data_IF_586898050339
#
_entry.id   IF_586898050339
#
_cell.length_a   1.000
_cell.length_b   1.000
_cell.length_c   1.000
_cell.angle_alpha   90.00
_cell.angle_beta   90.00
_cell.angle_gamma   90.00
#
_symmetry.space_group_name_H-M   'P 1'
#
loop_
_entity.id
_entity.type
_entity.pdbx_description
1 polymer ?
#
# COMPACT_ATOMS: atom_id res chain seq x y z
N UNK A 1 -74.16 10.32 10.12
CA UNK A 1 -73.24 10.73 11.12
C UNK A 1 -72.35 9.94 11.40
N UNK A 2 -71.26 9.86 10.67
CA UNK A 2 -70.84 8.47 11.07
C UNK A 2 -68.61 9.37 10.64
N UNK A 3 -67.78 9.28 11.12
CA UNK A 3 -67.05 9.05 12.26
C UNK A 3 -66.36 9.83 12.54
N UNK A 4 -66.08 10.65 13.49
CA UNK A 4 -64.93 11.23 14.27
C UNK A 4 -63.86 10.72 15.53
N UNK A 5 -63.23 9.57 14.52
CA UNK A 5 -62.11 8.95 15.29
C UNK A 5 -61.00 8.29 14.62
N UNK A 6 -60.65 8.87 13.28
CA UNK A 6 -58.96 9.02 12.76
C UNK A 6 -57.63 9.98 12.25
N UNK A 7 -57.67 11.09 13.52
CA UNK A 7 -57.00 11.50 13.16
C UNK A 7 -55.75 11.69 14.87
N UNK A 8 -55.92 10.88 15.50
CA UNK A 8 -55.32 11.09 16.66
C UNK A 8 -54.24 9.80 16.61
N UNK A 9 -53.80 8.84 15.53
CA UNK A 9 -53.14 7.69 15.69
C UNK A 9 -51.72 7.73 14.78
N UNK A 10 -52.13 8.75 14.21
CA UNK A 10 -50.59 9.58 13.10
C UNK A 10 -49.66 10.26 12.91
N UNK A 11 -49.56 11.03 14.41
CA UNK A 11 -48.52 11.88 15.13
C UNK A 11 -47.61 11.35 15.52
N UNK A 12 -47.39 10.06 15.93
CA UNK A 12 -46.58 9.02 16.97
C UNK A 12 -45.82 8.29 15.66
N UNK A 13 -45.46 8.48 14.93
CA UNK A 13 -44.41 8.30 14.01
C UNK A 13 -43.32 9.30 14.29
N UNK A 14 -43.32 10.11 15.64
CA UNK A 14 -41.97 10.71 15.69
C UNK A 14 -40.75 10.07 14.69
N UNK A 15 -40.20 10.62 14.19
CA UNK A 15 -39.27 10.84 13.35
C UNK A 15 -37.80 10.51 14.50
N UNK A 16 -37.45 9.04 14.61
CA UNK A 16 -36.08 8.69 14.51
C UNK A 16 -35.22 9.58 14.03
N UNK A 17 -34.66 10.10 13.86
CA UNK A 17 -33.94 11.07 13.69
C UNK A 17 -33.03 10.76 14.74
N UNK A 18 -32.34 9.22 14.38
CA UNK A 18 -30.98 8.82 14.81
C UNK A 18 -29.74 9.89 14.42
N UNK A 19 -30.05 10.88 15.14
CA UNK A 19 -28.56 11.56 14.99
C UNK A 19 -27.44 10.50 15.38
N UNK A 20 -27.18 9.50 14.36
CA UNK A 20 -25.68 8.59 14.16
C UNK A 20 -24.64 9.93 14.08
N UNK A 21 -24.24 9.71 15.14
CA UNK A 21 -22.35 10.86 15.53
C UNK A 21 -22.06 10.13 14.89
N UNK A 22 -21.03 10.31 13.61
CA UNK A 22 -19.67 9.93 13.24
C UNK A 22 -18.78 9.86 14.46
N UNK A 23 -17.76 9.33 13.57
CA UNK A 23 -16.47 9.20 14.93
C UNK A 23 -16.11 10.54 15.63
N UNK A 24 -16.16 10.86 16.63
CA UNK A 24 -15.83 11.80 17.66
C UNK A 24 -13.87 11.62 17.73
N UNK A 25 -13.32 12.75 17.40
CA UNK A 25 -12.15 12.54 17.88
C UNK A 25 -11.43 13.57 18.41
N UNK A 26 -11.09 13.82 19.90
CA UNK A 26 -10.29 14.54 20.75
C UNK A 26 -9.20 14.40 20.20
N UNK A 27 -8.02 14.92 19.35
CA UNK A 27 -6.70 14.84 18.92
C UNK A 27 -5.33 15.17 20.07
N UNK A 28 -6.04 15.48 20.94
CA UNK A 28 -4.97 15.77 22.36
C UNK A 28 -5.36 14.36 23.40
N UNK A 29 -6.24 13.84 23.08
CA UNK A 29 -6.53 12.65 24.22
C UNK A 29 -6.24 11.19 23.22
N UNK A 30 -4.96 10.39 24.01
CA UNK A 30 -4.66 9.09 23.23
C UNK A 30 -5.22 7.86 23.30
N UNK A 31 -6.29 8.11 24.79
CA UNK A 31 -7.51 7.47 24.66
C UNK A 31 -8.79 7.59 23.22
N UNK A 32 -8.73 8.83 23.17
CA UNK A 32 -9.85 9.22 21.79
C UNK A 32 -9.12 8.56 20.51
N UNK A 33 -7.88 8.66 20.35
CA UNK A 33 -7.39 8.37 19.04
C UNK A 33 -7.19 6.70 19.37
N UNK A 34 -6.86 6.26 20.29
CA UNK A 34 -7.16 4.63 20.19
C UNK A 34 -8.80 4.28 20.21
N UNK A 35 -9.68 4.55 20.57
CA UNK A 35 -11.07 4.32 20.04
C UNK A 35 -11.33 4.55 19.34
N UNK A 36 -11.07 5.80 18.19
CA UNK A 36 -11.37 5.77 17.02
C UNK A 36 -11.02 5.21 15.81
N UNK A 37 -9.62 5.07 16.36
CA UNK A 37 -8.67 4.52 15.31
C UNK A 37 -9.26 2.42 15.24
N UNK A 38 -9.29 1.92 16.72
CA UNK A 38 -9.96 0.61 16.96
C UNK A 38 -11.22 0.57 16.50
N UNK A 39 -12.29 1.56 16.45
CA UNK A 39 -13.50 1.86 15.26
C UNK A 39 -13.22 1.46 14.30
N UNK A 40 -12.36 1.76 13.22
CA UNK A 40 -12.21 2.20 12.21
C UNK A 40 -11.64 0.43 11.82
N UNK A 41 -10.37 0.20 12.70
CA UNK A 41 -9.86 -1.42 12.51
C UNK A 41 -10.77 -2.42 12.04
N UNK A 42 -11.62 -2.33 13.27
CA UNK A 42 -12.86 -3.28 13.52
C UNK A 42 -13.98 -3.33 12.14
N UNK A 43 -14.39 -2.01 11.54
CA UNK A 43 -15.05 -2.13 10.21
C UNK A 43 -13.96 -2.02 9.46
N UNK A 44 -12.78 -1.76 8.82
CA UNK A 44 -12.18 -2.26 7.77
C UNK A 44 -12.10 -4.00 7.71
N UNK A 45 -11.53 -4.37 9.25
CA UNK A 45 -11.69 -6.07 9.15
C UNK A 45 -12.82 -6.93 8.56
N UNK A 46 -14.23 -6.19 8.75
CA UNK A 46 -15.61 -6.34 8.10
C UNK A 46 -15.41 -7.39 6.82
N UNK A 47 -14.68 -6.04 5.94
CA UNK A 47 -14.45 -6.61 4.58
C UNK A 47 -13.51 -7.64 4.30
N UNK A 48 -12.54 -8.32 5.08
CA UNK A 48 -12.01 -9.58 5.19
C UNK A 48 -12.63 -10.35 5.46
N UNK A 49 -12.20 -11.47 4.40
CA UNK A 49 -13.15 -12.38 4.60
C UNK A 49 -12.28 -13.90 4.45
N UNK A 50 -10.60 -13.76 4.42
CA UNK A 50 -9.41 -14.63 4.23
C UNK A 50 -9.72 -15.86 5.24
N UNK A 51 -10.26 -15.37 6.46
CA UNK A 51 -10.12 -16.44 7.95
C UNK A 51 -11.15 -16.97 8.25
N UNK A 52 -12.64 -16.97 7.15
CA UNK A 52 -13.83 -17.58 7.23
C UNK A 52 -13.47 -19.24 6.62
N UNK A 53 -14.34 -20.21 6.77
CA UNK A 53 -14.38 -20.96 5.64
C UNK A 53 -14.48 -20.89 4.44
N UNK A 54 -13.95 -21.36 3.23
CA UNK A 54 -13.97 -21.06 1.92
C UNK A 54 -13.45 -19.70 1.63
N UNK A 55 -12.97 -18.42 2.49
CA UNK A 55 -11.78 -17.53 2.42
C UNK A 55 -10.50 -18.10 1.64
N UNK A 56 -9.70 -16.92 1.07
CA UNK A 56 -8.15 -17.12 0.71
C UNK A 56 -8.00 -16.28 1.55
N UNK A 57 -6.94 -16.67 2.64
CA UNK A 57 -5.92 -16.53 3.81
C UNK A 57 -5.04 -15.38 3.12
N UNK A 58 -5.10 -14.54 4.06
CA UNK A 58 -4.45 -13.21 3.99
C UNK A 58 -4.98 -12.11 2.67
N UNK A 59 -5.77 -12.47 1.65
CA UNK A 59 -6.49 -11.63 0.78
C UNK A 59 -7.56 -11.15 1.17
N UNK A 60 -7.86 -10.46 0.61
CA UNK A 60 -8.57 -9.51 0.68
C UNK A 60 -10.08 -9.99 -0.63
N UNK A 61 -11.22 -9.63 -0.56
CA UNK A 61 -12.12 -10.05 -1.47
C UNK A 61 -11.58 -9.63 -3.18
N UNK A 62 -11.31 -10.02 -3.97
CA UNK A 62 -10.58 -10.02 -5.11
C UNK A 62 -9.57 -10.62 -6.34
N UNK A 63 -9.28 -10.12 -7.15
CA UNK A 63 -8.93 -9.02 -7.57
C UNK A 63 -10.17 -8.83 -8.73
N UNK A 64 -10.32 -7.88 -8.85
CA UNK A 64 -12.07 -7.23 -9.17
C UNK A 64 -11.93 -8.11 -11.01
N UNK A 65 -12.62 -9.22 -11.04
CA UNK A 65 -13.92 -9.18 -12.37
C UNK A 65 -15.15 -9.07 -11.41
N UNK A 66 -15.82 -8.59 -12.05
CA UNK A 66 -17.35 -8.28 -11.81
C UNK A 66 -17.93 -8.89 -10.55
N UNK A 67 -19.07 -8.03 -10.06
CA UNK A 67 -18.67 -6.51 -9.91
C UNK A 67 -16.87 -5.99 -9.61
N UNK A 68 -16.90 -4.66 -10.00
CA UNK A 68 -15.48 -3.85 -10.62
C UNK A 68 -15.30 -3.73 -8.27
N UNK A 69 -15.82 -4.20 -7.81
CA UNK A 69 -15.68 -3.69 -6.27
C UNK A 69 -14.63 -4.64 -5.57
N UNK A 70 -14.09 -5.56 -5.96
CA UNK A 70 -12.77 -6.11 -5.36
C UNK A 70 -11.61 -5.50 -4.86
N UNK A 71 -10.65 -6.00 -4.29
CA UNK A 71 -9.24 -5.44 -3.83
C UNK A 71 -8.35 -6.34 -4.75
N UNK A 72 -7.37 -5.96 -5.82
CA UNK A 72 -6.10 -6.64 -5.48
C UNK A 72 -5.19 -7.38 -4.96
N UNK A 73 -4.63 -8.18 -4.88
CA UNK A 73 -3.82 -8.12 -4.29
C UNK A 73 -2.98 -8.06 -3.32
N UNK A 74 -1.62 -6.83 -3.83
CA UNK A 74 -1.00 -5.74 -2.73
C UNK A 74 -1.68 -5.33 -2.09
N UNK A 75 -3.23 -4.94 -1.87
CA UNK A 75 -4.03 -4.04 -1.29
C UNK A 75 -4.23 -4.70 0.26
N UNK A 76 -4.33 -6.38 -0.01
CA UNK A 76 -4.15 -6.96 0.91
C UNK A 76 -2.92 -6.80 2.18
N UNK A 77 -1.50 -7.45 1.37
CA UNK A 77 -0.23 -6.37 1.78
C UNK A 77 -0.09 -5.46 2.49
N UNK A 78 -0.84 -4.28 1.62
CA UNK A 78 -0.46 -2.99 2.57
C UNK A 78 -1.59 -2.63 3.77
N UNK A 79 -2.93 -3.32 3.75
CA UNK A 79 -3.80 -3.86 4.90
C UNK A 79 -3.24 -4.37 5.79
N UNK A 80 -2.48 -5.70 5.56
CA UNK A 80 -1.73 -6.04 6.98
C UNK A 80 -0.42 -4.96 7.63
N UNK A 81 -0.18 -4.46 6.65
CA UNK A 81 1.00 -3.45 7.19
C UNK A 81 0.49 -2.45 7.61
N UNK A 82 -0.71 -1.88 7.70
CA UNK A 82 -1.43 -0.90 8.66
C UNK A 82 -1.98 -1.45 9.67
N UNK A 83 -2.25 -2.53 9.74
CA UNK A 83 -2.72 -3.51 10.79
C UNK A 83 -1.21 -3.40 12.12
N UNK A 84 0.10 -3.47 11.71
CA UNK A 84 0.89 -3.83 12.34
C UNK A 84 1.29 -2.19 12.52
N UNK A 85 1.30 -1.13 11.94
CA UNK A 85 1.50 0.24 12.10
C UNK A 85 0.19 0.29 13.40
N UNK A 86 -0.84 0.03 13.14
CA UNK A 86 -1.52 0.35 14.64
C UNK A 86 -1.34 -0.37 15.52
N UNK A 87 -1.18 -1.84 15.76
CA UNK A 87 -0.66 -2.43 16.93
C UNK A 87 0.93 -1.63 17.24
N UNK A 88 1.49 -1.66 16.69
CA UNK A 88 2.78 -0.40 17.08
C UNK A 88 2.71 1.06 17.65
N UNK A 89 1.38 1.45 17.05
CA UNK A 89 1.30 2.48 17.84
C UNK A 89 0.08 2.81 18.69
N UNK A 90 -0.77 1.73 19.05
CA UNK A 90 -1.88 1.99 19.87
C UNK A 90 -1.82 0.54 20.85
N UNK A 91 -0.98 -0.01 20.75
CA UNK A 91 -0.72 -1.58 21.53
C UNK A 91 -1.40 -2.43 21.78
N UNK A 92 -3.03 -2.35 20.49
CA UNK A 92 -3.82 -3.40 20.16
C UNK A 92 -3.32 -4.51 19.83
N UNK A 93 -3.38 -5.52 19.74
CA UNK A 93 -3.13 -6.97 19.51
C UNK A 93 -3.74 -7.85 18.88
N UNK A 94 -5.45 -6.97 18.66
CA UNK A 94 -6.74 -7.92 18.02
C UNK A 94 -6.32 -8.60 16.82
N UNK A 95 -5.51 -7.90 16.06
CA UNK A 95 -5.60 -8.64 14.84
C UNK A 95 -4.16 -9.29 14.12
N UNK A 96 -2.98 -9.16 15.47
CA UNK A 96 -2.32 -9.72 15.13
C UNK A 96 -1.50 -11.01 14.63
N UNK A 97 -2.62 -11.81 15.52
CA UNK A 97 -2.81 -13.37 14.80
C UNK A 97 -2.97 -13.82 13.35
N UNK A 98 -4.32 -12.29 13.09
CA UNK A 98 -4.83 -13.01 11.57
C UNK A 98 -3.89 -12.46 10.45
N UNK A 99 -3.44 -11.03 11.08
CA UNK A 99 -1.80 -10.14 10.09
C UNK A 99 -0.85 -11.14 9.67
N UNK A 100 -0.20 -11.93 11.08
CA UNK A 100 0.67 -13.13 10.73
C UNK A 100 0.37 -14.00 10.14
N UNK A 101 -0.31 -14.76 10.20
CA UNK A 101 -1.34 -16.16 9.20
C UNK A 101 -1.44 -15.55 7.80
N UNK A 102 -2.30 -14.55 7.77
CA UNK A 102 -2.09 -13.78 6.23
C UNK A 102 -0.89 -13.97 5.71
N UNK A 103 -0.09 -13.11 6.31
CA UNK A 103 1.21 -12.52 5.66
C UNK A 103 1.82 -14.02 5.26
N UNK A 104 1.96 -15.15 6.30
CA UNK A 104 3.14 -15.66 6.30
C UNK A 104 2.19 -17.13 4.89
N UNK A 105 0.97 -16.69 4.82
CA UNK A 105 0.20 -17.83 3.97
C UNK A 105 0.61 -17.34 2.23
N UNK A 106 0.77 -15.81 2.26
CA UNK A 106 1.43 -15.00 0.75
C UNK A 106 2.36 -15.44 0.63
N UNK A 107 3.55 -16.01 1.17
CA UNK A 107 4.74 -15.65 1.08
C UNK A 107 5.34 -16.48 -0.48
N UNK A 108 4.41 -17.37 -1.28
CA UNK A 108 5.02 -17.95 -2.31
C UNK A 108 5.77 -19.22 -1.77
N UNK A 109 5.91 -20.23 -3.01
CA UNK A 109 6.52 -21.57 -2.88
C UNK A 109 7.91 -21.18 -2.91
N UNK A 110 8.64 -20.09 -3.28
CA UNK A 110 9.69 -19.69 -2.85
C UNK A 110 10.14 -18.81 -1.74
N UNK A 111 9.29 -18.29 -1.11
CA UNK A 111 9.66 -17.77 0.02
C UNK A 111 10.03 -15.90 -0.25
N UNK A 112 9.25 -16.00 -1.06
CA UNK A 112 10.28 -14.49 -2.15
C UNK A 112 8.69 -13.31 -1.98
N UNK A 113 7.49 -13.77 -1.43
CA UNK A 113 6.10 -12.88 -2.05
C UNK A 113 5.49 -12.88 -3.32
N UNK A 114 6.20 -13.98 -4.40
CA UNK A 114 5.79 -13.92 -5.34
C UNK A 114 4.70 -15.51 -5.74
N UNK A 115 3.27 -15.58 -5.05
CA UNK A 115 3.01 -16.96 -5.09
C UNK A 115 2.41 -16.78 -6.56
N UNK A 116 2.88 -18.67 -7.20
CA UNK A 116 1.94 -18.17 -8.34
C UNK A 116 0.76 -17.71 -9.12
N UNK A 117 -0.15 -18.10 -7.58
CA UNK A 117 -1.59 -17.57 -7.87
C UNK A 117 -2.09 -16.51 -8.31
N UNK A 118 -0.92 -15.43 -8.36
CA UNK A 118 -1.30 -14.05 -8.40
C UNK A 118 -0.23 -13.37 -9.37
N UNK A 119 0.34 -14.25 -9.99
CA UNK A 119 1.47 -14.25 -11.19
C UNK A 119 0.97 -13.40 -12.39
N UNK A 120 -0.43 -13.52 -12.20
CA UNK A 120 -1.12 -12.53 -13.69
C UNK A 120 -1.70 -10.80 -13.13
N UNK A 121 -1.00 -10.49 -12.18
CA UNK A 121 -1.25 -9.27 -11.63
C UNK A 121 -0.02 -9.04 -10.79
N UNK A 122 1.08 -9.72 -11.30
CA UNK A 122 2.55 -9.65 -10.38
C UNK A 122 3.38 -8.28 -10.87
N UNK A 123 3.35 -7.27 -10.22
CA UNK A 123 4.17 -6.19 -10.41
C UNK A 123 4.44 -5.99 -9.62
N UNK A 124 6.22 -5.39 -9.74
CA UNK A 124 7.28 -5.41 -8.67
C UNK A 124 6.93 -4.42 -7.62
N UNK A 125 5.98 -3.57 -7.53
CA UNK A 125 5.19 -2.76 -6.86
C UNK A 125 4.66 -3.26 -5.74
N UNK A 126 3.69 -4.27 -6.41
CA UNK A 126 2.85 -5.50 -5.94
C UNK A 126 3.76 -6.12 -4.81
N UNK A 127 4.57 -6.74 -5.50
CA UNK A 127 5.75 -7.41 -4.29
C UNK A 127 6.57 -6.81 -3.47
N UNK A 128 6.74 -5.58 -3.75
CA UNK A 128 7.23 -4.30 -3.18
C UNK A 128 6.99 -4.43 -1.64
N UNK A 129 4.87 -3.92 -1.72
CA UNK A 129 4.18 -4.01 -0.90
C UNK A 129 4.36 -4.93 0.01
N UNK A 130 4.12 -6.16 -0.12
CA UNK A 130 4.48 -7.40 0.90
C UNK A 130 5.78 -7.22 1.31
N UNK A 131 7.10 -7.11 0.88
CA UNK A 131 8.26 -6.67 1.34
C UNK A 131 8.53 -5.68 2.33
N UNK A 132 7.78 -4.35 2.18
CA UNK A 132 7.95 -3.09 3.00
C UNK A 132 7.01 -3.31 4.57
N UNK A 133 5.76 -4.19 4.06
CA UNK A 133 4.83 -5.14 5.16
C UNK A 133 5.87 -5.90 6.10
N UNK A 134 6.43 -7.16 5.40
CA UNK A 134 7.41 -7.86 6.20
C UNK A 134 8.60 -6.98 6.77
N UNK A 135 9.12 -6.36 6.27
CA UNK A 135 10.61 -5.02 6.60
C UNK A 135 9.96 -4.40 7.96
N UNK A 136 8.55 -3.90 7.74
CA UNK A 136 8.23 -2.78 8.80
C UNK A 136 7.57 -4.37 10.38
N UNK A 137 7.16 -5.19 10.05
CA UNK A 137 6.98 -6.42 11.06
C UNK A 137 8.75 -6.09 11.76
N UNK A 138 9.48 -6.56 11.05
CA UNK A 138 11.35 -6.84 11.75
C UNK A 138 11.45 -5.51 12.28
N UNK A 139 11.05 -4.24 11.98
CA UNK A 139 11.19 -2.88 12.21
C UNK A 139 10.48 -2.56 13.69
N UNK A 140 9.32 -3.68 14.48
CA UNK A 140 8.52 -2.93 15.17
C UNK A 140 8.45 -4.30 16.04
N UNK A 141 9.53 -5.35 15.67
CA UNK A 141 9.64 -6.46 16.77
C UNK A 141 8.19 -7.09 16.39
N UNK A 142 7.02 -7.07 15.62
CA UNK A 142 5.73 -7.62 15.36
C UNK A 142 6.05 -9.10 15.47
N UNK A 143 4.83 -10.13 16.24
CA UNK A 143 5.22 -11.74 16.94
C UNK A 143 6.14 -12.35 15.35
N UNK A 144 7.14 -13.10 15.91
CA UNK A 144 7.72 -13.61 14.73
C UNK A 144 7.16 -14.66 14.32
N UNK A 145 7.20 -15.00 13.38
CA UNK A 145 6.50 -16.63 12.96
C UNK A 145 7.07 -17.66 13.36
N UNK A 146 6.63 -18.82 13.53
CA UNK A 146 6.89 -20.37 13.97
C UNK A 146 8.35 -20.45 13.52
N UNK A 147 9.06 -21.19 13.79
CA UNK A 147 10.89 -21.35 13.27
C UNK A 147 10.82 -21.93 12.09
N UNK A 148 9.60 -22.81 11.96
CA UNK A 148 9.70 -23.53 10.26
C UNK A 148 9.59 -22.27 9.29
N UNK A 149 9.37 -21.51 9.45
CA UNK A 149 8.53 -20.13 8.83
C UNK A 149 9.82 -19.30 8.50
N UNK A 150 9.92 -18.51 7.28
CA UNK A 150 10.43 -17.39 6.90
C UNK A 150 10.09 -16.16 8.05
N UNK A 151 11.28 -15.76 8.70
CA UNK A 151 11.51 -14.63 9.23
C UNK A 151 10.59 -13.75 8.52
N UNK A 152 10.64 -12.15 9.13
CA UNK A 152 9.90 -11.16 8.48
C UNK A 152 11.44 -10.35 8.08
N UNK A 153 12.38 -10.09 8.37
CA UNK A 153 13.79 -9.60 7.69
C UNK A 153 13.96 -11.02 6.49
N UNK A 154 13.77 -11.65 6.77
CA UNK A 154 14.45 -12.75 5.32
C UNK A 154 13.07 -12.45 4.47
N UNK A 155 12.21 -12.71 4.17
CA UNK A 155 11.10 -12.26 3.56
C UNK A 155 11.35 -10.91 2.77
N UNK A 156 11.69 -9.38 3.63
CA UNK A 156 12.45 -8.43 2.81
C UNK A 156 13.52 -8.73 2.05
N UNK A 157 14.35 -9.15 2.96
CA UNK A 157 15.63 -9.59 1.82
C UNK A 157 15.37 -10.19 0.75
N UNK A 158 14.52 -11.18 0.68
CA UNK A 158 14.05 -12.23 -0.89
C UNK A 158 13.21 -11.07 -1.73
N UNK A 159 12.67 -10.03 -1.06
CA UNK A 159 11.66 -9.12 -2.33
C UNK A 159 13.14 -8.00 -2.40
N UNK A 160 14.16 -7.87 -1.72
CA UNK A 160 14.82 -7.06 -2.27
C UNK A 160 15.52 -7.68 -3.25
N UNK A 161 16.28 -9.03 -2.57
CA UNK A 161 17.24 -9.67 -3.97
C UNK A 161 17.04 -10.66 -5.55
N UNK A 162 15.41 -10.33 -5.22
CA UNK A 162 14.73 -10.63 -6.54
C UNK A 162 14.41 -9.53 -7.47
N UNK A 163 14.20 -8.38 -6.71
CA UNK A 163 14.40 -7.16 -7.51
C UNK A 163 15.31 -6.43 -8.20
N UNK A 164 16.49 -6.76 -7.37
CA UNK A 164 17.81 -6.45 -7.60
C UNK A 164 18.35 -6.82 -8.84
N UNK A 165 18.05 -7.53 -9.26
CA UNK A 165 18.50 -8.31 -10.22
C UNK A 165 17.51 -8.63 -12.03
N UNK A 166 16.51 -7.52 -11.72
CA UNK A 166 15.37 -7.25 -12.54
C UNK A 166 15.72 -5.84 -13.26
N UNK A 167 16.28 -4.84 -12.92
CA UNK A 167 16.66 -3.74 -13.83
C UNK A 167 17.32 -4.30 -15.26
N UNK A 168 17.26 -3.69 -16.32
CA UNK A 168 17.82 -3.96 -17.50
C UNK A 168 18.06 -2.99 -18.10
N UNK A 169 18.50 -2.83 -19.24
CA UNK A 169 19.52 -1.63 -19.61
C UNK A 169 18.77 -0.09 -20.59
N UNK A 170 17.38 -0.36 -20.71
CA UNK A 170 16.74 0.08 -21.22
C UNK A 170 16.00 1.19 -20.63
N UNK A 171 16.30 2.64 -21.06
CA UNK A 171 16.27 3.58 -20.08
C UNK A 171 17.32 3.97 -19.42
N UNK A 172 18.40 3.81 -19.14
CA UNK A 172 19.63 3.68 -18.78
C UNK A 172 19.30 2.73 -17.24
N UNK A 173 18.25 2.15 -16.89
CA UNK A 173 18.54 1.25 -15.60
C UNK A 173 16.80 0.97 -15.23
N UNK A 174 16.79 1.00 -13.84
CA UNK A 174 15.44 1.02 -13.43
C UNK A 174 14.09 -0.48 -13.51
N UNK A 175 13.64 -0.87 -12.68
CA UNK A 175 12.35 -1.65 -12.86
C UNK A 175 11.55 -1.13 -13.77
N UNK A 176 10.41 -2.05 -14.32
CA UNK A 176 9.69 -1.92 -15.16
C UNK A 176 8.32 -2.45 -13.80
N UNK A 177 7.40 -1.60 -14.29
CA UNK A 177 5.85 -2.07 -13.32
C UNK A 177 5.92 -3.47 -13.08
N UNK A 178 5.84 -3.94 -14.20
CA UNK A 178 5.73 -5.73 -14.40
C UNK A 178 6.45 -6.79 -14.31
N UNK A 179 6.58 -7.89 -13.18
CA UNK A 179 7.88 -8.47 -13.59
C UNK A 179 8.17 -9.22 -14.57
N UNK A 180 6.55 -9.78 -15.09
CA UNK A 180 6.73 -10.98 -16.39
C UNK A 180 6.42 -9.87 -17.39
N UNK A 181 7.22 -10.44 -18.41
CA UNK A 181 7.22 -9.71 -20.25
C UNK A 181 5.72 -10.07 -20.44
N UNK A 182 4.68 -10.58 -20.21
CA UNK A 182 3.44 -11.10 -20.91
C UNK A 182 2.81 -10.52 -20.17
N UNK A 183 2.58 -9.22 -19.17
CA UNK A 183 1.45 -8.53 -18.57
C UNK A 183 1.46 -7.50 -19.15
N UNK A 184 0.52 -6.81 -19.46
CA UNK A 184 0.42 -6.02 -19.75
C UNK A 184 0.85 -4.71 -18.84
N UNK A 185 1.64 -3.82 -19.46
CA UNK A 185 2.35 -2.60 -18.71
C UNK A 185 3.84 -2.79 -18.11
N UNK A 186 4.61 -4.01 -19.37
CA UNK A 186 5.92 -4.60 -18.93
C UNK A 186 7.08 -3.66 -19.49
N UNK A 187 6.05 -3.02 -20.40
CA UNK A 187 6.62 -1.59 -20.99
C UNK A 187 6.76 -0.58 -20.49
N UNK A 188 6.41 -0.17 -19.25
CA UNK A 188 6.39 0.84 -18.40
C UNK A 188 6.93 0.79 -17.30
N UNK A 189 7.88 1.70 -17.04
CA UNK A 189 8.71 1.94 -15.79
C UNK A 189 8.12 3.06 -15.35
N UNK A 190 8.09 2.58 -13.97
CA UNK A 190 6.88 3.64 -13.37
C UNK A 190 8.03 3.89 -11.80
N UNK A 191 7.47 5.41 -11.12
CA UNK A 191 7.77 5.95 -9.81
C UNK A 191 7.60 4.47 -8.75
N UNK A 192 6.91 4.14 -8.73
CA UNK A 192 6.29 3.41 -7.59
C UNK A 192 7.30 2.02 -6.84
N UNK A 193 7.41 1.03 -8.71
CA UNK A 193 7.92 -0.21 -8.77
C UNK A 193 9.44 0.23 -7.51
N UNK A 194 10.22 1.09 -8.63
CA UNK A 194 11.55 1.45 -8.29
C UNK A 194 11.44 2.12 -6.59
N UNK A 195 10.57 3.34 -6.61
CA UNK A 195 10.25 4.09 -4.83
C UNK A 195 9.89 2.45 -3.97
N UNK A 196 9.50 1.99 -4.11
CA UNK A 196 9.43 0.57 -3.18
C UNK A 196 10.72 -0.10 -3.13
N UNK A 197 11.59 -0.44 -4.42
CA UNK A 197 12.98 -1.30 -4.17
C UNK A 197 13.85 -0.13 -3.65
N UNK A 198 13.38 1.16 -3.47
CA UNK A 198 14.60 2.20 -2.94
C UNK A 198 14.25 1.99 -1.59
N UNK A 199 12.86 2.16 -1.03
CA UNK A 199 12.69 2.64 -0.08
C UNK A 199 13.25 1.19 0.95
N UNK A 200 13.01 0.05 0.12
CA UNK A 200 13.57 -1.79 0.93
C UNK A 200 14.70 -1.45 1.11
N UNK A 201 15.65 -1.01 0.25
CA UNK A 201 16.75 -0.96 0.10
C UNK A 201 17.63 -0.30 1.10
N UNK A 202 17.08 1.32 1.29
CA UNK A 202 17.32 1.98 2.33
C UNK A 202 16.74 1.73 3.53
N UNK A 203 15.58 1.17 3.90
CA UNK A 203 15.63 0.53 5.07
C UNK A 203 16.32 -0.87 5.72
N UNK A 204 16.48 -1.79 4.61
CA UNK A 204 17.29 -3.11 4.77
C UNK A 204 18.92 -2.75 5.19
N UNK A 205 19.32 -1.26 4.75
CA UNK A 205 20.60 -0.51 5.11
C UNK A 205 21.00 -0.18 6.41
N UNK A 206 20.11 0.39 6.83
CA UNK A 206 19.54 0.61 8.32
C UNK A 206 19.22 -0.35 8.88
N UNK A 207 18.54 -1.18 8.56
CA UNK A 207 18.45 -2.41 9.69
C UNK A 207 19.48 -3.32 9.57
N UNK A 208 20.23 -4.05 8.87
CA UNK A 208 21.31 -5.04 9.07
C UNK A 208 23.02 -4.33 8.79
N UNK A 209 23.20 -2.84 8.73
CA UNK A 209 24.00 -2.19 8.49
C UNK A 209 25.14 -3.06 7.22
N UNK A 210 24.74 -3.05 6.41
CA UNK A 210 25.33 -3.41 5.01
C UNK A 210 24.58 -2.14 3.74
N UNK A 211 26.44 -1.80 3.38
CA UNK A 211 26.37 -1.29 1.98
C UNK A 211 26.20 -1.45 1.19
N UNK A 212 25.75 -2.83 1.13
CA UNK A 212 25.09 -3.63 -0.42
C UNK A 212 23.65 -3.07 -1.07
N UNK A 213 22.72 -2.42 0.14
CA UNK A 213 21.90 -1.97 0.20
C UNK A 213 21.33 -0.62 -0.26
N UNK A 214 22.22 -0.06 0.48
CA UNK A 214 22.24 1.52 0.54
C UNK A 214 23.07 1.87 -1.10
N UNK A 215 23.80 1.23 -1.63
CA UNK A 215 24.64 1.02 -3.06
C UNK A 215 23.19 1.29 -4.00
N UNK A 216 22.75 0.08 -3.58
CA UNK A 216 21.20 -0.21 -4.71
C UNK A 216 20.32 1.29 -4.66
N UNK A 217 20.19 1.65 -3.24
CA UNK A 217 19.41 2.75 -2.84
C UNK A 217 19.89 4.25 -3.69
N UNK A 218 21.36 4.44 -3.89
CA UNK A 218 22.12 5.57 -4.60
C UNK A 218 21.81 5.21 -6.12
N UNK A 219 21.98 4.18 -6.50
CA UNK A 219 22.13 3.55 -8.26
C UNK A 219 20.14 4.05 -8.73
N UNK A 220 19.14 3.71 -7.85
CA UNK A 220 17.96 4.11 -7.94
C UNK A 220 17.41 5.31 -7.36
N UNK A 221 17.91 6.16 -7.08
CA UNK A 221 17.78 7.69 -7.08
C UNK A 221 18.48 8.24 -8.04
N UNK A 222 19.87 7.76 -8.44
CA UNK A 222 20.72 8.61 -9.56
C UNK A 222 19.46 8.62 -11.19
N UNK A 223 18.93 7.35 -10.65
CA UNK A 223 18.35 6.52 -11.93
C UNK A 223 16.80 7.42 -11.93
N UNK A 224 16.04 7.61 -10.81
CA UNK A 224 15.10 8.29 -11.57
C UNK A 224 15.14 9.94 -11.38
N UNK A 225 16.39 10.80 -11.01
CA UNK A 225 16.97 11.82 -11.44
C UNK A 225 16.85 11.46 -12.93
N UNK A 226 17.94 10.92 -13.29
CA UNK A 226 18.56 10.94 -14.62
C UNK A 226 17.48 10.82 -15.79
N UNK A 227 16.25 10.08 -15.64
CA UNK A 227 14.99 9.51 -16.43
C UNK A 227 14.29 10.78 -16.55
N UNK A 228 14.01 11.06 -15.37
CA UNK A 228 13.08 12.75 -15.38
C UNK A 228 12.21 12.62 -15.04
N UNK A 229 11.84 10.72 -14.19
CA UNK A 229 10.70 11.30 -13.51
C UNK A 229 10.77 11.39 -11.88
N UNK A 230 11.75 12.20 -11.25
CA UNK A 230 11.91 13.30 -10.64
C UNK A 230 12.64 14.27 -11.07
N UNK A 231 11.85 15.56 -11.01
CA UNK A 231 12.32 16.94 -11.58
C UNK A 231 12.95 17.93 -10.64
N UNK A 232 13.66 18.74 -10.93
CA UNK A 232 14.34 19.29 -10.15
C UNK A 232 13.79 20.34 -9.08
N UNK A 233 12.52 20.43 -8.86
CA UNK A 233 11.76 20.68 -7.59
C UNK A 233 11.32 19.21 -6.97
N UNK A 234 11.84 18.48 -7.32
CA UNK A 234 11.66 17.02 -6.35
C UNK A 234 10.05 16.79 -6.80
N UNK A 235 9.30 16.93 -7.66
CA UNK A 235 8.41 16.55 -8.15
C UNK A 235 8.33 15.09 -8.70
N UNK A 236 7.71 13.69 -8.07
CA UNK A 236 7.37 12.47 -8.58
C UNK A 236 6.31 12.53 -9.71
N UNK A 237 7.04 12.14 -10.73
CA UNK A 237 5.93 11.72 -11.75
C UNK A 237 5.58 10.40 -12.36
N UNK A 238 4.76 9.53 -12.51
CA UNK A 238 4.12 8.58 -12.26
C UNK A 238 5.38 7.35 -13.27
N UNK A 239 5.56 7.64 -14.18
CA UNK A 239 6.30 6.63 -14.95
C UNK A 239 6.11 7.02 -16.52
N UNK A 240 6.60 6.31 -17.50
CA UNK A 240 7.43 6.47 -18.79
C UNK A 240 7.35 4.98 -19.48
N UNK A 241 7.43 4.79 -21.42
CA UNK A 241 6.91 3.83 -21.82
C UNK A 241 8.55 3.23 -22.29
N UNK A 242 9.37 2.14 -22.19
CA UNK A 242 10.26 2.32 -22.84
C UNK A 242 10.54 2.63 -24.49
N UNK A 243 9.81 2.47 -24.92
CA UNK A 243 9.53 2.47 -26.17
C UNK A 243 9.57 4.03 -26.80
N UNK A 244 9.96 5.09 -25.90
CA UNK A 244 9.70 6.45 -26.06
C UNK A 244 11.67 6.31 -25.35
N UNK A 245 12.11 5.58 -24.97
CA UNK A 245 13.27 5.39 -24.17
C UNK A 245 12.89 6.47 -23.21
N UNK A 246 11.30 6.28 -22.42
CA UNK A 246 11.06 6.67 -20.87
C UNK A 246 11.11 8.44 -20.86
N UNK A 247 11.13 8.97 -22.29
CA UNK A 247 10.59 10.20 -22.61
C UNK A 247 9.62 10.52 -22.13
N UNK A 248 8.51 9.92 -22.72
CA UNK A 248 6.83 10.45 -22.69
C UNK A 248 6.45 10.38 -21.12
N UNK A 249 7.21 11.49 -20.52
CA UNK A 249 6.56 10.89 -18.58
C UNK A 249 5.36 11.68 -18.55
N UNK A 250 4.57 11.01 -18.03
CA UNK A 250 3.17 10.89 -17.78
C UNK A 250 3.51 11.53 -15.88
N UNK A 251 3.24 12.92 -16.38
CA UNK A 251 3.16 13.62 -15.17
C UNK A 251 2.11 13.69 -14.37
N UNK A 252 1.00 12.74 -13.91
CA UNK A 252 0.37 12.63 -12.46
C UNK A 252 1.14 12.09 -11.56
N UNK A 253 0.64 12.55 -10.54
CA UNK A 253 1.42 13.01 -9.40
C UNK A 253 0.40 12.53 -8.29
N UNK A 254 1.03 10.77 -7.59
CA UNK A 254 0.40 10.14 -6.30
C UNK A 254 0.84 10.44 -5.26
N UNK A 255 0.23 10.54 -4.03
CA UNK A 255 0.91 10.71 -2.98
C UNK A 255 2.00 9.80 -2.09
N UNK A 256 1.64 8.65 -2.41
CA UNK A 256 2.15 7.70 -2.38
C UNK A 256 3.45 7.51 -3.08
N UNK A 257 3.86 7.66 -4.39
CA UNK A 257 5.10 8.28 -4.42
C UNK A 257 5.87 8.90 -4.22
N UNK A 258 5.27 9.87 -3.45
CA UNK A 258 5.91 11.32 -2.80
C UNK A 258 6.87 11.05 -1.27
N UNK A 259 5.25 10.12 -0.84
CA UNK A 259 5.74 9.73 0.16
C UNK A 259 6.94 8.29 0.53
N UNK A 260 6.91 7.29 -0.57
CA UNK A 260 7.45 6.10 -0.50
C UNK A 260 9.75 6.84 -0.78
N UNK A 261 9.56 7.42 -1.53
CA UNK A 261 10.98 7.90 -1.87
C UNK A 261 11.28 8.85 -0.46
N UNK A 262 10.06 9.58 -0.37
CA UNK A 262 10.73 10.54 1.29
C UNK A 262 10.92 9.78 2.08
N UNK A 263 10.35 8.78 2.82
CA UNK A 263 10.94 7.59 3.61
C UNK A 263 12.29 6.74 3.16
N UNK A 264 12.40 6.28 2.46
CA UNK A 264 13.55 6.28 1.96
C UNK A 264 14.84 7.05 2.01
N UNK A 265 14.86 8.10 1.34
CA UNK A 265 15.61 8.88 1.65
C UNK A 265 15.98 8.94 3.02
N UNK A 266 15.07 9.19 4.09
CA UNK A 266 15.12 9.25 5.62
C UNK A 266 15.79 8.13 6.45
N UNK A 267 15.23 7.13 5.72
CA UNK A 267 16.06 6.27 6.43
C UNK A 267 17.82 5.74 5.49
N UNK A 268 17.77 7.02 4.45
CA UNK A 268 19.13 6.78 3.84
C UNK A 268 20.28 8.40 4.88
N UNK A 269 19.47 9.22 5.08
CA UNK A 269 19.76 9.91 5.90
C UNK A 269 20.31 9.66 7.27
N UNK A 270 19.47 8.62 8.23
CA UNK A 270 19.70 7.91 9.67
C UNK A 270 21.04 7.14 9.22
N UNK A 271 20.71 6.09 8.07
CA UNK A 271 21.94 5.31 7.65
C UNK A 271 23.17 6.22 8.01
N UNK A 272 23.04 7.28 7.09
CA UNK A 272 24.93 7.67 7.01
C UNK A 272 25.08 8.77 8.08
N UNK A 273 24.48 8.04 9.02
CA UNK A 273 24.91 9.41 10.06
C UNK A 273 24.43 10.54 9.84
N UNK A 274 23.66 10.58 9.11
CA UNK A 274 23.26 12.70 9.41
C UNK A 274 24.00 13.31 8.02
N UNK A 275 24.23 12.56 6.38
CA UNK A 275 24.71 12.69 5.76
C UNK A 275 24.06 14.23 5.07
N UNK A 276 24.81 15.45 4.66
CA UNK A 276 24.00 16.76 4.20
C UNK A 276 23.59 16.29 3.14
N UNK A 277 23.97 15.61 1.98
CA UNK A 277 22.98 15.16 0.91
C UNK A 277 22.22 14.60 0.51
N UNK A 278 21.66 13.47 1.95
CA UNK A 278 20.79 12.91 2.25
C UNK A 278 19.52 13.54 3.10
N UNK A 279 19.84 14.66 3.89
CA UNK A 279 19.30 15.60 4.48
C UNK A 279 18.64 16.77 3.12
N UNK A 280 19.23 17.04 2.54
CA UNK A 280 18.71 17.69 1.61
C UNK A 280 17.77 17.11 1.07
N UNK A 281 18.11 15.93 0.32
CA UNK A 281 17.29 15.09 -0.56
C UNK A 281 15.56 14.87 0.50
N UNK A 282 15.97 14.42 1.72
CA UNK A 282 14.80 14.33 2.30
C UNK A 282 13.98 15.55 2.55
N UNK A 283 14.59 17.04 3.07
CA UNK A 283 13.74 18.08 2.90
C UNK A 283 13.18 18.73 1.71
N UNK A 284 13.69 18.40 0.80
CA UNK A 284 13.33 18.89 -0.48
C UNK A 284 12.06 17.90 -0.76
N UNK A 285 11.78 16.92 -0.94
CA UNK A 285 11.24 15.83 -0.97
C UNK A 285 10.36 15.83 -0.09
N UNK A 286 10.20 16.29 1.39
CA UNK A 286 9.60 16.83 2.35
C UNK A 286 8.45 17.81 1.61
N UNK A 287 9.29 19.11 1.65
CA UNK A 287 8.71 20.34 1.11
C UNK A 287 8.02 20.24 -0.31
N UNK A 288 8.01 19.03 -1.15
CA UNK A 288 7.47 19.34 -2.36
C UNK A 288 5.78 18.25 -2.34
N UNK A 289 6.17 17.60 -1.16
CA UNK A 289 5.20 16.63 -0.65
C UNK A 289 4.39 17.45 0.00
N UNK A 290 4.74 18.24 0.87
CA UNK A 290 3.73 18.76 1.78
C UNK A 290 2.54 20.00 0.86
N UNK A 291 3.42 20.54 -0.18
CA UNK A 291 2.79 21.80 -1.34
C UNK A 291 1.86 21.23 -2.25
N UNK A 292 2.09 19.82 -2.64
CA UNK A 292 1.03 19.21 -3.64
C UNK A 292 0.24 18.36 -2.78
N UNK A 293 0.24 17.95 -1.62
CA UNK A 293 -0.79 16.59 -1.29
C UNK A 293 -1.70 17.45 0.49
N UNK A 294 -1.02 18.56 0.69
CA UNK A 294 -2.21 18.72 2.09
C UNK A 294 -2.44 20.27 1.57
N UNK A 295 -3.12 20.45 0.47
CA UNK A 295 -3.80 21.79 0.01
C UNK A 295 -4.58 22.10 1.56
N UNK A 296 -4.48 23.37 1.80
CA UNK A 296 -4.72 23.81 3.54
C UNK A 296 -4.91 22.45 4.84
N UNK A 297 -3.56 21.90 4.75
CA UNK A 297 -3.01 21.74 5.71
C UNK A 297 -3.70 20.03 5.31
N UNK A 298 -4.63 19.51 4.97
CA UNK A 298 -5.65 18.36 4.66
C UNK A 298 -4.46 17.22 3.78
N UNK A 299 -4.31 16.58 4.26
CA UNK A 299 -4.22 15.02 2.98
C UNK A 299 -4.69 15.22 1.97
N UNK A 300 -4.24 15.33 0.34
CA UNK A 300 -5.31 15.51 -0.55
C UNK A 300 -4.46 14.42 -1.80
N UNK A 301 -5.47 13.82 -2.67
CA UNK A 301 -5.24 12.92 -3.83
C UNK A 301 -5.64 13.88 -4.85
N UNK A 302 -4.01 14.12 -5.52
CA UNK A 302 -4.38 15.64 -6.42
C UNK A 302 -5.20 14.82 -7.74
N UNK A 303 -4.42 13.70 -8.07
CA UNK A 303 -4.69 12.78 -9.59
C UNK A 303 -6.68 12.71 -9.45
N UNK A 304 -7.03 12.69 -8.25
CA UNK A 304 -8.50 12.02 -8.59
C UNK A 304 -9.38 12.38 -7.29
N UNK A 305 -9.29 12.85 -6.55
CA UNK A 305 -10.29 13.47 -5.41
C UNK A 305 -10.84 14.85 -5.61
N UNK A 306 -10.44 15.85 -6.97
CA UNK A 306 -11.25 17.20 -7.29
C UNK A 306 -12.56 16.12 -7.68
N UNK A 307 -12.50 15.35 -8.90
CA UNK A 307 -13.70 14.54 -9.27
C UNK A 307 -14.11 13.37 -8.25
N UNK A 308 -13.30 12.91 -7.27
CA UNK A 308 -13.92 11.85 -6.73
C UNK A 308 -13.65 10.44 -8.18
N UNK A 309 -12.88 10.86 -8.51
CA UNK A 309 -12.26 9.87 -10.01
C UNK A 309 -11.79 8.50 -9.18
N UNK A 310 -11.70 8.29 -8.42
CA UNK A 310 -10.50 7.52 -7.36
C UNK A 310 -10.77 5.86 -8.19
N UNK A 311 -9.62 5.44 -8.29
CA UNK A 311 -9.90 3.48 -8.44
C UNK A 311 -9.67 3.69 -6.98
N UNK A 312 -9.58 2.07 -6.74
CA UNK A 312 -9.61 1.15 -5.95
C UNK A 312 -8.17 1.16 -4.87
N UNK A 313 -7.40 1.02 -5.43
CA UNK A 313 -5.77 1.47 -5.37
C UNK A 313 -5.93 2.85 -4.93
N UNK A 314 -6.31 3.64 -5.57
CA UNK A 314 -6.15 5.43 -5.20
C UNK A 314 -6.75 5.86 -3.90
N UNK A 315 -7.60 4.77 -3.39
CA UNK A 315 -8.43 5.51 -1.80
C UNK A 315 -7.73 4.85 -0.82
N UNK A 316 -6.15 4.06 -0.91
CA UNK A 316 -5.46 3.70 -0.31
C UNK A 316 -4.23 4.49 0.16
N UNK A 317 -3.81 5.07 -1.07
CA UNK A 317 -2.51 6.04 -1.30
C UNK A 317 -2.20 6.92 -0.06
N UNK A 318 -4.02 7.74 0.71
CA UNK A 318 -3.25 8.49 1.39
C UNK A 318 -3.03 7.83 2.94
N UNK A 319 -3.03 6.62 3.50
CA UNK A 319 -2.82 5.68 4.08
C UNK A 319 -1.26 5.88 4.24
N UNK A 320 -0.96 5.70 3.13
CA UNK A 320 0.94 5.31 3.24
C UNK A 320 1.06 6.65 4.01
N UNK A 321 0.45 7.87 2.91
CA UNK A 321 1.57 9.39 2.89
C UNK A 321 1.54 9.80 4.29
N UNK A 322 0.48 9.29 5.19
CA UNK A 322 0.12 9.74 6.82
C UNK A 322 1.42 8.49 7.08
N UNK A 323 1.11 7.53 6.80
CA UNK A 323 2.31 6.74 8.03
C UNK A 323 3.46 6.57 7.64
N UNK A 324 3.71 7.01 6.49
CA UNK A 324 5.18 7.49 6.05
C UNK A 324 6.00 8.15 6.32
N UNK A 325 5.13 9.77 6.16
CA UNK A 325 5.45 11.29 7.06
C UNK A 325 5.90 10.39 8.25
N UNK A 326 5.11 10.09 9.21
CA UNK A 326 5.23 9.64 10.40
C UNK A 326 6.41 9.02 11.01
N UNK A 327 6.25 8.16 10.72
CA UNK A 327 7.61 7.53 10.09
C UNK A 327 8.88 8.01 9.83
N UNK A 328 8.58 8.95 8.68
CA UNK A 328 10.21 9.70 8.32
C UNK A 328 10.20 10.80 9.79
N UNK A 329 9.17 11.05 10.45
CA UNK A 329 9.81 12.03 11.75
C UNK A 329 10.25 10.65 12.81
N UNK A 330 10.21 9.79 12.74
CA UNK A 330 11.35 8.60 14.21
C UNK A 330 12.47 8.79 12.96
N UNK A 331 13.04 8.76 11.93
CA UNK A 331 14.66 8.05 11.49
C UNK A 331 15.11 9.52 10.98
N UNK A 332 14.15 10.32 10.82
CA UNK A 332 14.96 12.44 10.53
C UNK A 332 13.99 13.30 11.46
N UNK A 333 14.46 12.82 12.76
CA UNK A 333 13.84 14.08 13.86
C UNK A 333 13.79 15.31 13.89
N UNK A 334 14.65 16.39 12.79
CA UNK A 334 14.29 17.32 12.33
C UNK A 334 12.89 17.75 11.64
N UNK A 335 12.19 16.91 11.05
CA UNK A 335 10.97 16.89 10.13
C UNK A 335 9.71 17.23 10.75
N UNK A 336 10.15 16.86 12.46
CA UNK A 336 8.79 16.30 13.39
C UNK A 336 7.69 17.76 13.05
N UNK A 337 8.61 18.77 13.66
CA UNK A 337 7.75 20.05 13.72
C UNK A 337 7.00 20.61 12.25
N UNK A 338 7.38 20.04 11.21
CA UNK A 338 6.87 20.11 10.06
C UNK A 338 5.65 19.36 9.61
N UNK A 339 5.86 17.92 10.40
CA UNK A 339 5.08 16.86 9.63
C UNK A 339 3.73 17.00 10.44
N UNK A 340 3.99 16.60 11.71
CA UNK A 340 3.28 17.04 13.09
C UNK A 340 1.91 17.51 12.55
N UNK A 341 2.18 18.67 12.67
CA UNK A 341 0.74 20.18 11.94
C UNK A 341 -0.02 19.04 11.10
N UNK A 342 0.53 18.75 9.73
CA UNK A 342 0.02 18.37 8.97
C UNK A 342 -1.30 17.27 9.11
N UNK A 343 -0.56 15.90 10.05
CA UNK A 343 -1.16 14.85 9.77
C UNK A 343 -1.86 15.50 11.28
N UNK A 344 -1.97 16.11 12.24
CA UNK A 344 -2.48 16.14 12.99
C UNK A 344 -4.30 16.62 12.54
N UNK A 345 -3.68 17.67 11.36
CA UNK A 345 -4.94 18.82 10.18
C UNK A 345 -5.70 17.42 9.36
N UNK A 346 -5.22 16.50 9.28
CA UNK A 346 -5.92 15.66 8.19
C UNK A 346 -6.35 14.36 9.24
N UNK A 347 -6.37 14.33 10.40
CA UNK A 347 -6.56 13.21 11.46
C UNK A 347 -8.21 13.68 11.68
N UNK A 348 -8.02 15.33 12.07
CA UNK A 348 -9.49 15.77 12.74
C UNK A 348 -10.24 16.04 10.71
N UNK A 349 -9.40 15.92 9.77
CA UNK A 349 -10.49 15.89 9.01
C UNK A 349 -11.20 14.77 8.22
N UNK A 350 -10.47 13.31 8.89
CA UNK A 350 -10.40 12.51 8.69
C UNK A 350 -11.75 11.63 9.10
N UNK A 351 -11.54 11.96 10.59
CA UNK A 351 -12.64 11.58 11.66
C UNK A 351 -13.83 12.17 11.04
N UNK A 352 -14.28 13.28 10.56
CA UNK A 352 -15.45 14.01 10.14
C UNK A 352 -15.86 13.47 8.83
N UNK A 353 -14.98 12.60 8.01
CA UNK A 353 -15.24 11.89 6.70
C UNK A 353 -15.80 10.55 7.25
N UNK A 354 -15.85 10.22 8.55
CA UNK A 354 -16.30 8.86 9.27
C UNK A 354 -17.32 8.89 9.80
N UNK A 355 -18.53 9.66 9.01
CA UNK A 355 -19.82 9.82 9.19
C UNK A 355 -20.88 8.75 8.06
N UNK A 356 -20.78 7.79 7.25
CA UNK A 356 -21.28 7.24 6.42
C UNK A 356 -21.90 6.33 6.59
N UNK A 357 -22.68 5.93 5.73
CA UNK A 357 -23.14 4.32 5.35
C UNK A 357 -24.49 4.30 6.56
N UNK A 358 -25.25 3.11 6.38
CA UNK A 358 -26.54 2.37 7.38
C UNK A 358 -26.20 2.62 8.85
N UNK A 359 -24.60 2.16 9.11
CA UNK A 359 -23.96 2.70 10.55
C UNK A 359 -23.57 3.74 10.80
N UNK A 360 -23.60 4.67 9.98
CA UNK A 360 -23.44 6.38 10.19
C UNK A 360 -21.95 6.81 10.41
N UNK A 361 -21.19 6.11 10.59
CA UNK A 361 -19.49 5.72 10.72
C UNK A 361 -18.60 5.27 9.74
N UNK A 362 -19.16 4.65 8.73
CA UNK A 362 -18.41 4.37 7.74
C UNK A 362 -17.01 5.81 6.67
N UNK A 363 -15.83 5.61 6.95
CA UNK A 363 -15.38 6.42 6.40
C UNK A 363 -15.28 6.47 4.81
N UNK A 364 -15.32 8.01 4.05
CA UNK A 364 -14.85 7.84 3.26
C UNK A 364 -13.89 8.73 2.59
N UNK A 365 -13.11 9.17 1.76
CA UNK A 365 -11.60 9.59 1.22
C UNK A 365 -11.39 11.36 1.28
N UNK A 366 -12.40 11.69 0.99
CA UNK A 366 -12.55 13.49 0.72
C UNK A 366 -12.62 14.52 2.19
N UNK A 367 -11.74 14.25 2.74
CA UNK A 367 -11.42 14.96 4.17
C UNK A 367 -11.67 16.68 3.95
N UNK A 368 -11.27 16.88 2.70
CA UNK A 368 -11.95 18.71 2.31
C UNK A 368 -12.90 18.70 2.53
N UNK A 369 -14.24 18.01 2.42
CA UNK A 369 -15.50 18.31 2.92
C UNK A 369 -16.36 18.24 3.91
N UNK A 370 -15.33 18.21 4.81
CA UNK A 370 -15.66 18.63 6.27
C UNK A 370 -16.56 17.19 6.77
N UNK A 371 -18.09 17.70 7.22
CA UNK A 371 -19.08 16.50 8.01
C UNK A 371 -19.67 15.99 6.49
N UNK A 372 -19.28 16.50 5.27
CA UNK A 372 -20.24 15.91 4.43
C UNK A 372 -19.48 14.81 4.04
N UNK A 373 -19.89 13.45 4.12
CA UNK A 373 -19.89 12.30 3.88
C UNK A 373 -19.13 11.98 2.27
N UNK A 374 -18.45 11.80 1.71
CA UNK A 374 -18.82 11.64 0.11
C UNK A 374 -19.20 10.69 -1.07
N UNK A 375 -20.14 9.62 -0.18
CA UNK A 375 -20.63 8.23 -0.93
C UNK A 375 -19.40 7.42 -0.74
N UNK A 376 -17.94 7.38 -0.68
CA UNK A 376 -17.29 6.57 -1.03
C UNK A 376 -16.86 5.65 0.19
N UNK A 377 -16.79 4.03 0.01
CA UNK A 377 -16.23 3.14 0.84
C UNK A 377 -15.62 2.01 0.52
N UNK A 378 -14.69 1.24 1.61
CA UNK A 378 -13.95 0.14 1.58
C UNK A 378 -12.63 0.05 2.01
N UNK A 379 -11.94 -0.33 1.94
CA UNK A 379 -10.73 -0.87 2.49
C UNK A 379 -9.98 0.44 2.51
N UNK A 380 -9.53 0.76 1.48
CA UNK A 380 -8.58 1.98 1.49
C UNK A 380 -9.21 3.02 2.26
N UNK A 381 -10.27 3.46 2.12
CA UNK A 381 -11.15 4.90 2.56
C UNK A 381 -10.83 4.30 4.33
N UNK A 382 -11.51 3.16 4.87
CA UNK A 382 -11.06 3.00 6.09
C UNK A 382 -9.66 2.85 6.34
N UNK A 383 -8.31 2.43 5.84
CA UNK A 383 -7.34 2.39 5.63
C UNK A 383 -6.30 3.83 5.89
N UNK A 384 -6.70 4.39 5.29
CA UNK A 384 -6.66 6.17 5.21
C UNK A 384 -6.90 6.88 6.13
N UNK A 385 -8.61 6.61 7.09
CA UNK A 385 -8.69 7.49 8.25
C UNK A 385 -8.24 6.99 9.54
N UNK A 386 -8.35 5.60 9.61
CA UNK A 386 -7.45 5.10 10.44
C UNK A 386 -6.04 5.37 10.00
N UNK A 387 -5.23 5.34 9.67
CA UNK A 387 -4.03 6.02 9.56
C UNK A 387 -3.61 7.14 10.18
N UNK A 388 -4.52 8.10 9.21
CA UNK A 388 -4.07 9.57 9.75
C UNK A 388 -4.71 9.53 11.41
N UNK A 389 -5.50 8.63 11.86
CA UNK A 389 -6.02 9.14 13.02
C UNK A 389 -4.54 8.73 14.01
N UNK A 390 -4.51 7.38 13.70
CA UNK A 390 -3.46 6.64 14.98
C UNK A 390 -1.96 7.59 14.83
N UNK A 391 -1.51 8.07 14.11
CA UNK A 391 -0.13 8.52 13.75
C UNK A 391 -0.09 9.32 14.87
N UNK A 392 -0.76 9.94 15.16
CA UNK A 392 -1.07 11.13 15.91
C UNK A 392 -0.51 11.14 17.45
N UNK A 393 -0.76 9.68 17.67
CA UNK A 393 -0.09 9.02 19.12
C UNK A 393 1.30 10.02 19.40
N UNK A 394 2.18 9.79 18.13
CA UNK A 394 3.29 10.46 18.18
C UNK A 394 3.40 11.85 19.38
N UNK A 395 2.44 12.50 19.11
CA UNK A 395 2.62 14.09 19.52
C UNK A 395 1.87 13.71 21.19
N UNK A 396 1.40 12.41 21.73
CA UNK A 396 1.32 12.15 23.01
C UNK A 396 1.83 11.45 23.83
N UNK A 397 2.50 10.51 23.12
CA UNK A 397 3.46 9.03 23.75
C UNK A 397 4.72 9.05 22.99
N UNK A 398 5.39 7.99 23.81
CA UNK A 398 7.30 7.68 22.72
C UNK A 398 6.66 6.53 22.68
N UNK A 399 6.51 6.98 21.13
CA UNK A 399 6.73 5.41 20.18
C UNK A 399 7.88 5.09 19.37
N UNK A 400 8.40 3.69 19.53
CA UNK A 400 9.34 3.33 19.75
C UNK A 400 10.04 3.73 18.21
N UNK A 401 10.84 3.74 17.98
CA UNK A 401 11.40 3.73 16.29
C UNK A 401 11.89 2.67 15.71
N UNK A 402 11.65 2.91 14.36
CA UNK A 402 12.45 1.34 13.52
C UNK A 402 13.48 0.95 14.28
N UNK A 403 13.31 -0.46 14.58
CA UNK A 403 14.97 -1.13 14.80
C UNK A 403 15.50 -1.87 14.27
N UNK A 404 16.63 -2.30 14.48
CA UNK A 404 17.81 -2.51 13.72
C UNK A 404 18.66 -3.98 14.26
N UNK A 405 19.23 -4.71 13.62
CA UNK A 405 19.67 -6.01 14.44
C UNK A 405 20.64 -5.45 15.42
N UNK A 406 21.22 -4.15 15.58
CA UNK A 406 22.02 -3.94 17.08
C UNK A 406 20.84 -3.35 17.96
N UNK A 407 19.73 -3.16 17.66
CA UNK A 407 19.02 -2.07 18.70
C UNK A 407 17.74 -2.93 19.36
N UNK A 408 17.99 -4.31 19.16
CA UNK A 408 17.02 -5.24 19.63
C UNK A 408 15.62 -6.15 18.33
N UNK A 409 15.86 -5.92 17.31
CA UNK A 409 15.15 -6.39 16.03
C UNK A 409 15.21 -7.91 16.00
N UNK A 410 14.31 -8.74 16.76
CA UNK A 410 14.25 -10.14 16.60
C UNK A 410 13.76 -11.01 15.42
N UNK A 411 13.80 -10.35 14.27
CA UNK A 411 13.50 -10.96 13.25
C UNK A 411 14.44 -11.71 12.70
N UNK A 412 14.65 -13.24 12.14
CA UNK A 412 15.90 -13.76 11.32
C UNK A 412 15.86 -13.17 10.20
N UNK A 413 16.99 -12.79 9.79
CA UNK A 413 17.70 -12.85 8.59
C UNK A 413 17.74 -14.36 7.40
N UNK A 414 17.89 -13.77 6.27
CA UNK A 414 18.28 -15.12 5.06
C UNK A 414 19.02 -14.11 3.85
N UNK A 415 19.98 -13.64 4.36
CA UNK A 415 20.82 -12.79 2.71
C UNK A 415 20.87 -13.59 1.62
N UNK A 416 20.92 -14.99 1.53
CA UNK A 416 20.52 -15.60 0.12
C UNK A 416 18.95 -15.54 -0.35
N UNK A 417 18.11 -15.52 0.67
CA UNK A 417 16.49 -15.69 0.21
C UNK A 417 16.20 -14.49 -1.19
N UNK A 418 15.29 -15.50 -1.82
CA UNK A 418 15.30 -15.16 -2.99
C UNK A 418 16.10 -15.39 -4.34
N UNK A 419 17.07 -15.46 -3.79
CA UNK A 419 18.42 -15.60 -4.53
C UNK A 419 18.28 -17.12 -6.09
N UNK A 420 17.45 -17.76 -5.75
CA UNK A 420 17.04 -18.88 -6.43
C UNK A 420 15.63 -18.44 -7.42
N UNK A 421 14.84 -17.57 -7.46
CA UNK A 421 13.66 -17.46 -7.35
C UNK A 421 13.74 -16.37 -9.13
N UNK A 422 14.59 -15.55 -9.43
CA UNK A 422 14.78 -15.29 -10.36
C UNK A 422 14.90 -16.25 -11.74
N UNK A 423 13.88 -16.44 -12.10
CA UNK A 423 14.13 -17.24 -13.67
C UNK A 423 14.60 -15.82 -14.45
N UNK A 424 15.41 -16.62 -15.57
CA UNK A 424 15.59 -15.82 -16.59
C UNK A 424 14.84 -15.84 -17.43
N UNK A 425 13.95 -14.41 -17.95
CA UNK A 425 13.17 -14.00 -18.68
C UNK A 425 13.21 -14.35 -19.92
N UNK A 426 14.26 -14.47 -20.69
CA UNK A 426 14.84 -14.91 -22.15
C UNK A 426 13.89 -16.52 -21.98
N UNK A 427 14.55 -17.26 -20.46
CA UNK A 427 14.06 -18.85 -20.80
C UNK A 427 12.63 -19.18 -21.16
N UNK A 428 11.74 -17.96 -20.89
CA UNK A 428 10.31 -17.93 -21.79
C UNK A 428 10.19 -17.42 -23.14
N UNK A 429 10.74 -18.37 -24.01
CA UNK A 429 11.22 -18.28 -25.31
C UNK A 429 10.05 -17.09 -25.95
N UNK A 430 9.60 -16.40 -26.62
CA UNK A 430 8.34 -15.53 -27.30
C UNK A 430 7.76 -17.24 -28.28
N UNK A 431 6.34 -16.94 -27.92
CA UNK A 431 5.42 -18.25 -28.69
C UNK A 431 6.06 -18.40 -30.51
N UNK A 432 6.88 -19.34 -30.75
CA UNK A 432 7.16 -20.03 -32.03
C UNK A 432 5.59 -19.64 -33.09
N UNK A 433 6.16 -20.03 -34.70
CA UNK A 433 4.79 -20.19 -35.37
C UNK A 433 4.21 -21.22 -35.00
N UNK A 434 5.10 -22.20 -34.91
CA UNK A 434 4.58 -23.65 -34.28
C UNK A 434 3.44 -23.67 -33.00
N UNK A 435 4.10 -23.14 -32.04
CA UNK A 435 2.98 -22.85 -31.09
C UNK A 435 1.85 -22.17 -31.51
N UNK A 436 2.15 -21.12 -31.74
CA UNK A 436 0.65 -20.29 -32.36
C UNK A 436 -0.44 -21.04 -33.27
N UNK A 437 0.65 -21.87 -34.43
CA UNK A 437 -0.52 -22.86 -35.33
C UNK A 437 -1.53 -24.01 -34.42
N UNK A 438 -0.12 -24.44 -33.45
CA UNK A 438 -0.82 -25.62 -32.48
C UNK A 438 -2.44 -25.15 -31.39
N UNK A 439 -2.11 -24.04 -30.90
CA UNK A 439 -2.47 -22.95 -30.02
C UNK A 439 -4.05 -22.93 -30.90
N UNK A 440 -3.83 -22.43 -31.91
CA UNK A 440 -4.56 -21.80 -33.10
C UNK A 440 -5.85 -23.82 -33.41
N UNK A 441 -5.47 -24.89 -33.59
CA UNK A 441 -5.93 -25.90 -33.76
C UNK A 441 -6.30 -26.35 -32.75
N UNK A 442 -5.63 -26.05 -31.52
CA UNK A 442 -6.38 -26.19 -30.60
C UNK A 442 -7.93 -25.71 -29.85
N UNK A 443 -7.61 -24.74 -29.88
CA UNK A 443 -8.55 -24.16 -30.19
C UNK A 443 -10.16 -24.35 -30.68
N UNK A 444 -9.46 -24.01 -31.87
CA UNK A 444 -10.55 -24.66 -33.27
C UNK A 444 -10.86 -26.19 -32.97
N UNK A 445 -10.58 -26.62 -32.41
CA UNK A 445 -10.86 -28.79 -32.09
C UNK A 445 -11.90 -28.30 -30.67
N UNK A 446 -11.48 -27.56 -29.72
CA UNK A 446 -12.16 -27.29 -28.78
C UNK A 446 -13.52 -26.32 -28.78
N UNK A 447 -13.21 -25.90 -29.62
CA UNK A 447 -14.93 -24.68 -30.11
C UNK A 447 -15.82 -26.00 -30.97
N UNK A 448 -15.13 -26.62 -31.49
CA UNK A 448 -15.88 -27.66 -32.32
C UNK A 448 -16.35 -28.78 -31.63
N UNK A 449 -15.56 -29.43 -30.96
CA UNK A 449 -16.31 -30.25 -29.83
C UNK A 449 -17.30 -29.63 -28.54
N UNK A 450 -17.06 -28.58 -28.40
CA UNK A 450 -18.01 -27.63 -27.37
C UNK A 450 -19.57 -27.49 -28.07
N UNK A 451 -19.35 -27.31 -29.90
CA UNK A 451 -20.27 -27.17 -30.68
C UNK A 451 -21.36 -28.27 -30.84
N UNK A 452 -20.17 -29.27 -31.17
CA UNK A 452 -21.13 -30.53 -31.08
C UNK A 452 -21.84 -31.20 -29.92
N UNK A 453 -21.33 -30.89 -28.72
CA UNK A 453 -22.07 -31.07 -27.97
C UNK A 453 -22.78 -30.66 -27.39
N UNK A 454 -23.07 -29.29 -27.18
CA UNK A 454 -24.08 -28.72 -27.20
C UNK A 454 -25.55 -28.96 -28.41
N UNK A 455 -24.95 -29.67 -29.89
CA UNK A 455 -25.49 -29.59 -31.27
C UNK A 455 -26.22 -31.18 -30.85
N UNK A 456 -25.83 -31.76 -30.39
CA UNK A 456 -26.38 -33.24 -29.13
C UNK A 456 -27.04 -33.14 -28.15
N UNK A 457 -26.54 -32.33 -27.77
CA UNK A 457 -27.81 -32.05 -26.35
C UNK A 457 -29.22 -31.13 -26.80
N UNK A 458 -28.91 -30.41 -27.97
CA UNK A 458 -30.09 -29.72 -28.14
C UNK A 458 -31.14 -30.51 -29.24
N UNK A 459 -30.93 -31.99 -29.65
CA UNK A 459 -32.00 -32.86 -30.12
C UNK A 459 -32.29 -34.18 -29.84
#
# INVERSE_FOLDING_TARGET
MTPTFLILATLALLLEIRVVYGIELDITSSSSIRDAASTIAYDMMTYYKGNQSGGIVGVLPGPPPDPPSGYYWWESGAMWGTLIDYWHYTGDSSYNDEALKGIQWQVGENKDMMPSNWSQSMGNDDQAFWGMTALLAAETNFPNPPANKPGWLALAQAVFNTQSRRPDKECGGGLRWQVYPYLTGYDYKNSIANGCFFNIGARLARYTNNDTYAQHAEVTWDWIQSVGLMDSNYNIYDGAHIGTNCTDINKVQFSYNMAVWLLGAANMYNYTNGSEVWKQRTTSLLNSTLTTFFPNDIAYEVACEPKLTCTTDMFSFKAYLTRWLAATTLVAPYTYDVIMPKLKASAIAAAKQCSGDTNGRTCGLSWSKGSVWDGTKGVGQQMAAMSAIFVNLLSLESIAPPLTNATGGTSLGNPNAGAGSVSDPTALKPATQGDRVGAGIVTTLWLLSVTMMFGWMST
#
